data_IF_840756162138
#
_entry.id   IF_840756162138
#
_cell.length_a   1.000
_cell.length_b   1.000
_cell.length_c   1.000
_cell.angle_alpha   90.00
_cell.angle_beta   90.00
_cell.angle_gamma   90.00
#
_symmetry.space_group_name_H-M   'P 1'
#
loop_
_entity.id
_entity.type
_entity.pdbx_description
1 polymer ?
#
# COMPACT_ATOMS: atom_id res chain seq x y z
N UNK A 1 83.26 -45.42 13.27
CA UNK A 1 82.34 -45.17 14.60
C UNK A 1 81.88 -44.13 13.59
N UNK A 2 79.98 -44.64 13.97
CA UNK A 2 78.97 -44.35 13.12
C UNK A 2 78.08 -43.50 14.15
N UNK A 3 77.07 -42.38 13.35
CA UNK A 3 76.41 -41.88 14.12
C UNK A 3 75.04 -41.54 13.67
N UNK A 4 74.36 -41.78 14.12
CA UNK A 4 72.84 -42.20 13.17
C UNK A 4 72.29 -40.98 13.52
N UNK A 5 72.29 -39.91 12.49
CA UNK A 5 70.70 -39.21 13.06
C UNK A 5 69.53 -39.25 12.65
N UNK A 6 68.86 -39.27 13.74
CA UNK A 6 67.37 -39.68 13.73
C UNK A 6 66.82 -38.56 13.93
N UNK A 7 66.07 -38.04 12.38
CA UNK A 7 64.52 -36.88 12.32
C UNK A 7 63.60 -37.37 12.74
N UNK A 8 63.09 -36.77 13.67
CA UNK A 8 61.54 -36.86 13.74
C UNK A 8 60.96 -35.71 13.29
N UNK A 9 60.20 -36.27 12.63
CA UNK A 9 59.12 -35.67 11.56
C UNK A 9 57.92 -34.94 13.23
N UNK A 10 57.66 -33.75 12.76
CA UNK A 10 56.03 -33.01 13.64
C UNK A 10 54.93 -33.51 12.78
N UNK A 11 54.00 -34.47 13.56
CA UNK A 11 52.81 -34.65 13.74
C UNK A 11 51.71 -33.67 13.28
N UNK A 12 51.39 -33.15 12.02
CA UNK A 12 50.70 -31.63 12.44
C UNK A 12 49.44 -31.87 12.19
N UNK A 13 49.05 -32.30 13.87
CA UNK A 13 47.67 -32.43 13.92
C UNK A 13 46.26 -31.46 12.98
N UNK A 14 45.38 -32.00 11.97
CA UNK A 14 44.67 -30.96 11.62
C UNK A 14 43.43 -31.21 12.32
N UNK A 15 43.22 -30.03 13.00
CA UNK A 15 41.99 -30.06 13.45
C UNK A 15 40.80 -29.18 12.63
N UNK A 16 40.21 -30.29 12.44
CA UNK A 16 38.86 -29.78 11.76
C UNK A 16 37.68 -29.48 12.44
N UNK A 17 37.69 -28.02 12.21
CA UNK A 17 36.71 -27.08 12.94
C UNK A 17 35.49 -27.42 12.28
N UNK A 18 34.59 -28.44 12.85
CA UNK A 18 33.08 -28.71 12.09
C UNK A 18 31.84 -27.45 12.55
N UNK A 19 32.04 -26.41 11.86
CA UNK A 19 31.43 -25.48 12.02
C UNK A 19 29.75 -25.87 11.87
N UNK A 20 29.04 -26.16 12.99
CA UNK A 20 27.72 -26.80 13.14
C UNK A 20 26.74 -25.00 12.96
N UNK A 21 26.24 -25.11 11.31
CA UNK A 21 25.04 -24.29 10.89
C UNK A 21 23.99 -24.49 11.48
N UNK A 22 23.70 -23.77 13.10
CA UNK A 22 22.26 -23.98 13.51
C UNK A 22 21.41 -23.40 12.51
N UNK A 23 19.98 -24.44 11.95
CA UNK A 23 19.10 -23.90 11.40
C UNK A 23 18.25 -22.52 11.58
N UNK A 24 18.58 -21.39 10.73
CA UNK A 24 17.71 -20.28 11.59
C UNK A 24 16.19 -20.64 11.40
N UNK A 25 15.68 -20.60 12.85
CA UNK A 25 13.78 -20.89 12.42
C UNK A 25 13.73 -19.83 11.89
N UNK A 26 13.52 -19.54 10.63
CA UNK A 26 12.28 -18.90 9.81
C UNK A 26 10.86 -18.75 10.84
N UNK A 27 10.69 -17.56 11.38
CA UNK A 27 9.64 -17.16 12.57
C UNK A 27 8.39 -17.42 11.58
N UNK A 28 7.77 -17.99 11.03
CA UNK A 28 6.66 -17.91 10.57
C UNK A 28 6.37 -16.74 10.48
N UNK A 29 5.65 -15.86 9.19
CA UNK A 29 4.76 -14.82 9.28
C UNK A 29 3.69 -14.89 9.60
N UNK A 30 2.67 -14.59 10.64
CA UNK A 30 1.59 -14.28 10.54
C UNK A 30 0.52 -13.72 10.08
N UNK A 31 -0.71 -14.23 9.51
CA UNK A 31 -1.56 -12.92 8.95
C UNK A 31 -2.01 -12.04 10.10
N UNK A 32 -1.98 -11.03 9.45
CA UNK A 32 -2.20 -9.68 10.16
C UNK A 32 -3.65 -9.41 9.79
N UNK A 33 -4.57 -9.20 11.21
CA UNK A 33 -6.12 -8.74 10.69
C UNK A 33 -6.37 -7.43 11.72
N UNK A 34 -6.56 -6.61 10.82
CA UNK A 34 -7.01 -4.88 10.43
C UNK A 34 -8.15 -4.83 10.79
N UNK A 35 -9.07 -3.94 11.59
CA UNK A 35 -10.08 -3.33 11.23
C UNK A 35 -10.21 -1.59 11.05
N UNK A 36 -10.51 -1.45 10.15
CA UNK A 36 -10.98 0.29 10.20
C UNK A 36 -11.07 0.93 11.33
N UNK A 37 -12.04 0.31 12.29
CA UNK A 37 -12.60 0.81 13.38
C UNK A 37 -11.39 1.44 14.41
N UNK A 38 -10.21 0.36 14.41
CA UNK A 38 -9.15 0.16 14.99
C UNK A 38 -7.95 1.37 15.00
N UNK A 39 -8.11 1.88 13.82
CA UNK A 39 -7.18 2.93 12.82
C UNK A 39 -7.84 4.34 13.32
N UNK A 40 -6.28 5.11 12.90
CA UNK A 40 -6.47 6.42 13.20
C UNK A 40 -7.02 7.20 12.28
N UNK A 41 -8.16 8.17 12.32
CA UNK A 41 -8.58 9.04 11.27
C UNK A 41 -7.79 9.90 10.84
N UNK A 42 -7.43 10.15 9.65
CA UNK A 42 -6.82 11.08 9.30
C UNK A 42 -8.06 12.29 7.80
N UNK A 43 -8.09 13.50 8.93
CA UNK A 43 -9.13 14.61 7.12
C UNK A 43 -7.94 14.88 6.44
N UNK A 44 -8.07 14.51 5.23
CA UNK A 44 -7.57 14.56 4.03
C UNK A 44 -7.92 16.24 3.42
N UNK A 45 -9.16 16.57 3.40
CA UNK A 45 -9.69 17.70 3.56
C UNK A 45 -10.94 17.76 3.92
N UNK A 46 -11.94 18.96 4.35
CA UNK A 46 -13.27 19.23 4.91
C UNK A 46 -14.28 18.38 4.14
N UNK A 47 -15.02 17.17 4.63
CA UNK A 47 -15.79 16.18 4.80
C UNK A 47 -15.38 14.87 4.06
N UNK A 48 -13.51 14.60 3.73
CA UNK A 48 -13.12 13.55 3.13
C UNK A 48 -12.09 13.00 4.49
N UNK A 49 -12.31 11.74 4.30
CA UNK A 49 -11.33 11.14 5.69
C UNK A 49 -11.13 9.92 5.35
N UNK A 50 -9.76 9.14 5.62
CA UNK A 50 -9.04 7.76 5.21
C UNK A 50 -8.66 7.66 6.33
N UNK A 51 -8.46 6.18 6.35
CA UNK A 51 -7.96 5.35 7.10
C UNK A 51 -7.05 4.41 6.46
N UNK A 52 -5.64 4.61 6.73
CA UNK A 52 -4.64 3.32 5.83
C UNK A 52 -4.65 2.11 6.52
N UNK A 53 -5.08 1.01 5.91
CA UNK A 53 -5.57 -0.11 6.48
C UNK A 53 -3.49 -0.70 6.11
N UNK A 54 -3.10 -0.83 5.73
CA UNK A 54 -1.75 -1.13 4.88
C UNK A 54 -1.05 -0.54 3.81
N UNK A 55 0.14 -0.35 3.85
CA UNK A 55 0.86 0.99 2.78
C UNK A 55 1.98 1.13 3.60
N UNK A 56 2.88 2.56 2.73
CA UNK A 56 4.18 2.80 3.49
C UNK A 56 3.52 3.72 4.63
N UNK A 57 2.55 4.34 5.01
CA UNK A 57 2.28 5.16 6.05
C UNK A 57 1.23 4.25 6.85
N UNK A 58 1.34 3.18 6.88
CA UNK A 58 0.29 2.10 7.62
C UNK A 58 0.83 2.09 9.23
N UNK A 59 0.15 1.22 10.20
CA UNK A 59 0.68 1.09 11.27
C UNK A 59 1.46 0.34 11.62
N UNK A 60 2.51 -0.22 12.63
CA UNK A 60 3.54 -1.11 12.46
C UNK A 60 3.01 -2.44 12.79
N UNK A 61 3.40 -3.13 11.92
CA UNK A 61 2.84 -4.60 11.23
C UNK A 61 2.22 -4.79 10.10
N UNK A 62 1.63 -3.63 9.71
CA UNK A 62 0.26 -3.40 8.32
C UNK A 62 1.63 -2.65 6.99
N UNK A 63 2.70 -2.45 7.38
CA UNK A 63 3.29 -1.74 6.70
C UNK A 63 3.80 -2.69 5.23
N UNK A 64 3.85 -1.81 3.98
CA UNK A 64 4.46 -2.79 3.20
C UNK A 64 4.64 -1.91 2.09
N UNK A 65 5.64 -2.09 1.40
CA UNK A 65 5.53 -1.30 -0.09
C UNK A 65 5.27 -1.70 -1.27
N UNK A 66 4.06 -3.00 -1.57
CA UNK A 66 3.64 -3.62 -2.07
C UNK A 66 2.33 -3.14 -2.57
N UNK A 67 1.27 -2.70 -2.11
CA UNK A 67 0.31 -2.15 -2.41
C UNK A 67 0.07 -1.03 -0.71
N UNK A 68 -0.83 -0.30 -0.95
CA UNK A 68 -1.95 0.12 -0.11
C UNK A 68 -3.28 0.03 -0.45
N UNK A 69 -3.93 -0.13 1.10
CA UNK A 69 -6.01 -0.32 1.56
C UNK A 69 -5.64 0.66 2.03
N UNK A 70 -6.32 1.88 1.77
CA UNK A 70 -6.92 2.66 2.62
C UNK A 70 -8.75 2.75 2.43
N UNK A 71 -9.28 2.97 3.59
CA UNK A 71 -10.89 3.41 3.67
C UNK A 71 -11.02 4.58 3.81
N UNK A 72 -12.01 4.79 2.98
CA UNK A 72 -12.46 6.65 2.41
C UNK A 72 -13.70 6.55 2.86
N UNK A 73 -13.90 7.58 3.60
CA UNK A 73 -14.90 8.51 3.86
C UNK A 73 -15.61 9.79 3.51
N UNK A 74 -16.18 10.02 2.14
CA UNK A 74 -16.73 11.07 1.98
C UNK A 74 -18.16 11.49 2.11
N UNK A 75 -18.59 12.90 3.42
CA UNK A 75 -19.40 13.27 3.78
C UNK A 75 -20.72 13.84 2.20
N UNK A 76 -22.09 14.25 2.21
CA UNK A 76 -22.83 14.68 1.12
C UNK A 76 -22.31 15.49 -0.04
N UNK A 77 -21.93 15.02 -1.16
CA UNK A 77 -21.25 16.08 -1.96
C UNK A 77 -20.34 16.55 -2.38
N UNK A 78 -19.45 15.39 -0.96
CA UNK A 78 -17.61 15.89 -0.80
C UNK A 78 -17.27 14.88 -1.94
N UNK A 79 -16.12 15.31 -2.52
CA UNK A 79 -15.20 15.09 -3.46
C UNK A 79 -13.46 14.59 -3.02
N UNK A 80 -13.20 13.77 -3.28
CA UNK A 80 -11.63 13.64 -3.77
C UNK A 80 -10.66 14.77 -4.43
N UNK A 81 -9.61 15.23 -3.89
CA UNK A 81 -9.08 15.95 -4.83
C UNK A 81 -8.25 15.24 -5.83
N UNK A 82 -8.56 16.60 -7.15
CA UNK A 82 -8.17 15.83 -8.31
C UNK A 82 -6.69 15.38 -8.58
N UNK A 83 -6.38 14.20 -8.83
CA UNK A 83 -4.90 13.63 -8.91
C UNK A 83 -4.83 12.46 -10.06
N UNK A 84 -3.85 12.10 -9.98
CA UNK A 84 -2.79 10.95 -10.57
C UNK A 84 -1.67 10.24 -10.44
N UNK A 85 -1.67 9.23 -10.46
CA UNK A 85 -1.07 8.65 -10.75
C UNK A 85 0.38 8.44 -11.57
N UNK A 86 1.53 8.41 -11.29
CA UNK A 86 3.09 8.81 -12.14
C UNK A 86 2.80 7.23 -12.84
N UNK A 87 2.90 6.19 -11.78
CA UNK A 87 3.55 5.31 -11.93
C UNK A 87 2.34 4.10 -11.83
N UNK A 88 1.77 4.19 -10.32
CA UNK A 88 0.84 3.63 -9.88
C UNK A 88 -0.32 3.48 -10.50
N UNK A 89 -0.81 2.01 -10.32
CA UNK A 89 -2.19 1.72 -10.71
C UNK A 89 -3.15 1.73 -9.41
N UNK A 90 -4.40 2.27 -9.62
CA UNK A 90 -5.00 2.55 -8.50
C UNK A 90 -6.48 2.34 -8.89
N UNK A 91 -7.01 1.25 -7.61
CA UNK A 91 -8.39 0.98 -7.86
C UNK A 91 -9.04 1.37 -6.73
N UNK A 92 -10.55 1.94 -6.77
CA UNK A 92 -11.64 1.93 -6.06
C UNK A 92 -12.54 0.92 -5.99
N UNK A 93 -13.10 0.54 -4.59
CA UNK A 93 -14.29 -0.78 -4.56
C UNK A 93 -15.01 0.31 -3.27
N UNK A 94 -16.20 0.47 -4.10
CA UNK A 94 -17.32 0.83 -3.45
C UNK A 94 -17.95 -0.10 -2.55
N UNK A 95 -18.33 0.50 -1.02
CA UNK A 95 -18.89 -0.29 -0.02
C UNK A 95 -20.30 0.21 0.42
N UNK A 96 -20.58 1.49 0.21
CA UNK A 96 -21.68 1.98 0.92
C UNK A 96 -21.97 3.81 0.02
N UNK A 97 -23.45 3.99 -0.04
CA UNK A 97 -23.35 5.00 -1.09
C UNK A 97 -23.27 5.45 -2.12
N UNK A 98 -24.01 5.89 -2.87
CA UNK A 98 -23.71 6.28 -4.27
C UNK A 98 -23.07 7.95 -4.49
N UNK A 99 -22.45 7.47 -5.65
CA UNK A 99 -21.71 9.12 -6.51
C UNK A 99 -21.52 8.63 -7.93
N UNK A 100 -20.24 9.50 -8.09
CA UNK A 100 -19.93 9.48 -9.83
C UNK A 100 -18.20 9.36 -9.39
N UNK A 101 -17.73 8.51 -10.35
CA UNK A 101 -16.28 8.63 -10.34
C UNK A 101 -15.96 9.49 -11.62
N UNK A 102 -15.00 10.35 -11.54
CA UNK A 102 -14.31 11.01 -12.68
C UNK A 102 -12.97 10.22 -13.34
N UNK A 103 -12.88 9.75 -14.10
CA UNK A 103 -11.54 9.79 -14.78
C UNK A 103 -11.31 10.28 -15.77
N UNK A 104 -10.50 11.32 -16.52
CA UNK A 104 -10.03 11.90 -17.50
C UNK A 104 -11.21 13.04 -17.76
N UNK A 105 -11.82 13.22 -18.77
CA UNK A 105 -12.97 13.75 -19.05
C UNK A 105 -14.71 13.10 -18.96
N UNK A 106 -14.41 11.91 -18.66
CA UNK A 106 -15.39 10.54 -18.20
C UNK A 106 -16.19 11.05 -16.95
N UNK A 107 -17.31 10.77 -16.98
CA UNK A 107 -17.84 10.85 -15.79
C UNK A 107 -19.05 9.21 -15.52
N UNK A 108 -19.03 8.84 -14.51
CA UNK A 108 -19.62 7.22 -14.42
C UNK A 108 -20.23 6.95 -12.91
N UNK A 109 -21.63 6.82 -12.83
CA UNK A 109 -22.23 6.23 -11.42
C UNK A 109 -21.45 5.18 -10.83
N UNK A 110 -21.25 5.47 -9.68
CA UNK A 110 -20.93 4.34 -8.38
C UNK A 110 -21.76 3.99 -7.62
N UNK A 111 -21.76 2.91 -7.38
CA UNK A 111 -23.04 2.06 -6.06
C UNK A 111 -22.35 1.32 -5.23
N UNK A 112 -22.24 0.53 -4.37
CA UNK A 112 -22.22 -0.27 -3.79
C UNK A 112 -21.92 -1.73 -4.84
N UNK A 113 -20.73 -1.91 -4.65
CA UNK A 113 -20.05 -3.27 -5.12
C UNK A 113 -19.45 -2.82 -6.35
N UNK A 114 -19.30 -1.40 -6.88
CA UNK A 114 -18.37 -0.63 -8.43
C UNK A 114 -17.08 -1.23 -7.88
N UNK A 115 -16.63 -1.49 -8.72
CA UNK A 115 -15.18 -1.83 -8.91
C UNK A 115 -14.38 -0.89 -10.13
N UNK A 116 -13.55 0.50 -9.83
CA UNK A 116 -13.08 1.05 -10.65
C UNK A 116 -11.71 0.74 -10.94
N UNK A 117 -11.18 0.64 -12.09
CA UNK A 117 -9.94 0.41 -12.12
C UNK A 117 -9.20 1.61 -13.04
N UNK A 118 -8.30 2.66 -12.07
CA UNK A 118 -7.82 3.58 -12.66
C UNK A 118 -6.03 3.37 -13.19
N UNK A 119 -6.10 3.10 -14.05
CA UNK A 119 -4.51 2.91 -15.14
C UNK A 119 -3.48 4.57 -14.50
N UNK A 120 -1.84 4.26 -14.42
CA UNK A 120 -1.23 5.47 -14.43
C UNK A 120 -1.59 6.35 -15.43
N UNK A 121 -1.53 7.70 -14.77
CA UNK A 121 -1.65 8.84 -15.47
C UNK A 121 -3.17 9.27 -16.24
N UNK A 122 -3.86 8.83 -15.05
CA UNK A 122 -5.33 8.90 -15.77
C UNK A 122 -5.83 9.74 -14.38
N UNK A 123 -6.41 11.02 -14.68
CA UNK A 123 -6.15 12.24 -13.80
C UNK A 123 -7.78 11.83 -13.21
N UNK A 124 -8.44 11.24 -12.41
CA UNK A 124 -9.55 10.97 -11.94
C UNK A 124 -9.68 11.81 -10.21
N UNK A 125 -11.18 11.98 -9.85
CA UNK A 125 -11.84 12.56 -8.55
C UNK A 125 -13.12 11.78 -8.61
N UNK A 126 -13.31 11.38 -6.89
CA UNK A 126 -14.56 10.66 -6.99
C UNK A 126 -15.51 11.30 -6.09
N UNK A 127 -16.88 11.46 -6.10
CA UNK A 127 -17.74 12.30 -5.53
C UNK A 127 -18.94 11.60 -4.60
N UNK A 128 -19.11 12.18 -3.26
CA UNK A 128 -20.25 11.60 -2.89
C UNK A 128 -21.37 12.37 -3.29
N UNK A 129 -22.53 11.21 -3.38
CA UNK A 129 -23.66 12.02 -3.91
C UNK A 129 -24.36 13.01 -2.91
N UNK A 130 -25.25 14.00 -3.55
CA UNK A 130 -25.45 14.92 -2.29
C UNK A 130 -26.03 14.99 -0.77
N UNK A 131 -26.77 13.41 -1.56
CA UNK A 131 -27.77 12.97 0.06
C UNK A 131 -27.57 12.41 0.57
N UNK A 132 -25.96 11.31 0.34
CA UNK A 132 -25.70 10.58 1.06
C UNK A 132 -23.94 10.88 0.81
N UNK A 133 -23.96 10.13 2.18
CA UNK A 133 -22.17 9.71 2.40
C UNK A 133 -21.53 8.62 1.50
N UNK A 134 -20.04 8.66 0.87
CA UNK A 134 -19.96 7.19 -0.11
C UNK A 134 -18.24 6.86 0.83
N UNK A 135 -18.75 5.57 0.99
CA UNK A 135 -17.25 4.95 1.31
C UNK A 135 -16.52 3.86 0.66
N UNK A 136 -15.71 3.98 0.30
CA UNK A 136 -14.95 3.07 -0.52
C UNK A 136 -13.34 2.65 0.33
N UNK A 137 -13.39 1.61 -0.62
CA UNK A 137 -11.30 1.34 -0.83
C UNK A 137 -10.90 1.90 -1.64
N UNK A 138 -9.69 2.60 -1.43
CA UNK A 138 -8.68 2.70 -2.25
C UNK A 138 -7.37 1.75 -2.41
N UNK A 139 -7.14 1.30 -3.61
CA UNK A 139 -6.01 0.43 -3.74
C UNK A 139 -5.47 0.77 -4.43
N UNK A 140 -3.70 0.53 -4.03
CA UNK A 140 -3.05 1.56 -4.80
C UNK A 140 -1.58 0.50 -5.23
N UNK A 141 -1.32 0.02 -6.50
CA UNK A 141 0.02 -1.08 -6.43
C UNK A 141 0.92 -0.25 -7.27
N UNK A 142 2.24 -0.15 -7.29
CA UNK A 142 2.82 -0.18 -5.98
C UNK A 142 2.25 0.47 -4.75
N UNK A 143 2.57 0.68 -3.67
CA UNK A 143 1.76 0.97 -2.08
C UNK A 143 2.44 2.64 -2.70
N UNK A 144 0.79 3.33 -2.15
CA UNK A 144 0.82 4.71 -2.31
C UNK A 144 2.33 5.49 -2.00
N UNK A 145 2.19 6.50 -2.80
CA UNK A 145 3.44 7.56 -2.36
C UNK A 145 3.27 8.72 -2.69
N UNK A 146 3.35 10.08 -1.78
CA UNK A 146 3.50 11.37 -2.24
C UNK A 146 4.36 11.94 -3.10
N UNK A 147 5.60 11.12 -3.90
CA UNK A 147 6.07 11.16 -5.28
C UNK A 147 5.26 10.86 -6.48
N UNK A 148 4.32 9.59 -6.06
CA UNK A 148 4.01 8.89 -7.42
C UNK A 148 2.53 10.01 -7.43
N UNK A 149 1.48 10.34 -6.32
CA UNK A 149 0.63 11.18 -6.84
C UNK A 149 0.75 12.45 -6.65
N UNK A 150 0.01 12.31 -8.13
CA UNK A 150 0.45 14.37 -7.95
C UNK A 150 -0.79 14.70 -8.12
N UNK A 151 -1.19 15.69 -7.18
CA UNK A 151 -2.01 17.23 -7.46
C UNK A 151 -2.24 17.92 -8.50
N UNK A 152 -3.42 17.79 -9.06
CA UNK A 152 -4.10 18.75 -10.47
C UNK A 152 -5.24 19.43 -9.93
N UNK A 153 -5.84 20.31 -10.98
CA UNK A 153 -7.03 21.08 -11.24
C UNK A 153 -7.50 19.69 -11.82
N UNK A 154 -9.20 19.90 -11.84
CA UNK A 154 -10.50 19.86 -12.47
C UNK A 154 -10.00 19.87 -13.80
N UNK A 155 -10.39 18.51 -14.82
CA UNK A 155 -10.24 18.83 -15.99
C UNK A 155 -11.62 19.98 -16.76
N UNK A 156 -11.66 20.68 -17.80
CA UNK A 156 -12.38 21.52 -18.04
C UNK A 156 -13.64 21.26 -17.79
N UNK A 157 -14.14 20.16 -18.20
CA UNK A 157 -15.82 19.61 -18.54
C UNK A 157 -15.55 18.50 -17.22
N UNK A 158 -15.15 18.92 -15.99
CA UNK A 158 -15.49 18.42 -14.99
C UNK A 158 -16.42 18.66 -13.99
N UNK A 159 -17.46 18.66 -13.49
CA UNK A 159 -18.14 19.45 -12.33
C UNK A 159 -17.22 20.21 -11.33
N UNK A 160 -18.42 21.20 -11.51
CA UNK A 160 -17.80 22.17 -10.29
C UNK A 160 -18.06 22.16 -8.96
#
# INVERSE_FOLDING_TARGET
MSLRNKTGRPHMRTFCLLLAAAPALAAAQSALVVHPDDLHTVTVSPGVQLKELTGRSAAAGSKTDQASVAWFHLEPGRASAWSYNKVGEESFFVLKGHGEVWTGSRSQPVRPGSFILIPPSVIRSIRASKDESLEFYAITTPAWSSVDDVLTTAPEMAPK
#
